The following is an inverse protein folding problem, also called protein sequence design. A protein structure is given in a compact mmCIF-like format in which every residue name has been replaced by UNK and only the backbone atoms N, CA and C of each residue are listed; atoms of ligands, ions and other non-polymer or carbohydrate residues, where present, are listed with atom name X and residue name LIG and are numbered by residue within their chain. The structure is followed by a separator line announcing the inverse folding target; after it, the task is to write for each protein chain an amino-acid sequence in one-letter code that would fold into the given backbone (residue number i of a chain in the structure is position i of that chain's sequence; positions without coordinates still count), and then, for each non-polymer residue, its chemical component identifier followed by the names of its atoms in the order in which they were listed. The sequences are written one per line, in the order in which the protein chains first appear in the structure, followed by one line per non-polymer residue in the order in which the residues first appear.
data_IF_994621184667
#
_entry.id   IF_994621184667
#
_cell.length_a   1.000
_cell.length_b   1.000
_cell.length_c   1.000
_cell.angle_alpha   90.00
_cell.angle_beta   90.00
_cell.angle_gamma   90.00
#
_symmetry.space_group_name_H-M   'P 1'
#
loop_
_entity.id
_entity.type
_entity.pdbx_description
1 polymer ?
#
# COMPACT_ATOMS: atom_id res chain seq x y z
N UNK A 1 16.97 -23.02 20.65
CA UNK A 1 17.53 -21.67 21.00
C UNK A 1 18.39 -21.10 20.45
N UNK A 2 17.91 -20.15 19.57
CA UNK A 2 18.97 -19.56 19.32
C UNK A 2 19.22 -18.07 19.97
N UNK A 3 20.71 -18.02 19.69
CA UNK A 3 21.32 -16.79 20.86
C UNK A 3 20.70 -15.15 20.49
N UNK A 4 20.21 -14.65 20.97
CA UNK A 4 19.56 -13.21 20.86
C UNK A 4 21.05 -12.46 21.28
N UNK A 5 22.16 -13.26 21.22
CA UNK A 5 23.78 -11.80 20.60
C UNK A 5 24.23 -12.87 19.49
N UNK A 6 23.94 -13.45 18.23
CA UNK A 6 24.32 -13.94 17.43
C UNK A 6 24.03 -12.43 16.35
N UNK A 7 25.71 -12.10 16.62
CA UNK A 7 26.25 -11.43 15.15
C UNK A 7 25.83 -11.62 13.84
N UNK A 8 24.63 -10.42 13.07
CA UNK A 8 24.45 -10.41 12.11
C UNK A 8 25.88 -11.05 10.73
N UNK A 9 25.35 -12.39 10.54
CA UNK A 9 27.06 -12.50 9.69
C UNK A 9 27.14 -11.66 8.59
N UNK A 10 28.52 -10.73 8.49
CA UNK A 10 28.15 -9.49 7.89
C UNK A 10 28.03 -10.26 6.29
N UNK A 11 27.15 -9.78 5.41
CA UNK A 11 27.25 -10.25 4.24
C UNK A 11 28.50 -9.91 3.27
N UNK A 12 29.66 -11.05 2.91
CA UNK A 12 30.76 -10.78 2.34
C UNK A 12 30.26 -9.69 0.94
N UNK A 13 29.67 -9.36 0.27
CA UNK A 13 29.20 -8.32 -0.82
C UNK A 13 28.06 -6.72 -0.12
N UNK A 14 29.25 -6.61 0.72
CA UNK A 14 28.60 -5.33 1.17
C UNK A 14 29.50 -4.29 1.14
N UNK A 15 29.34 -2.95 0.82
CA UNK A 15 30.30 -1.53 1.07
C UNK A 15 30.10 -0.76 1.72
N UNK A 16 30.85 0.41 2.27
CA UNK A 16 30.40 1.47 3.07
C UNK A 16 29.72 2.42 2.36
N UNK A 17 28.63 3.02 2.72
CA UNK A 17 27.93 4.21 1.85
C UNK A 17 28.86 5.53 1.33
N UNK A 18 30.04 5.12 1.84
CA UNK A 18 30.90 6.29 0.82
C UNK A 18 31.84 6.14 0.06
N UNK A 19 31.25 4.76 -0.57
CA UNK A 19 31.78 4.22 -2.11
C UNK A 19 30.56 4.82 -3.23
N UNK A 20 29.57 5.12 -2.44
CA UNK A 20 28.73 5.52 -3.55
C UNK A 20 28.51 6.86 -3.48
N UNK A 21 28.99 7.20 -4.38
CA UNK A 21 29.10 9.29 -4.57
C UNK A 21 27.70 9.40 -4.39
N UNK A 22 26.43 8.97 -5.59
CA UNK A 22 25.46 9.59 -5.14
C UNK A 22 24.60 9.76 -3.80
N UNK A 23 25.22 9.23 -2.69
CA UNK A 23 24.70 9.39 -1.28
C UNK A 23 25.15 10.67 -0.41
N UNK A 24 24.30 10.93 0.41
CA UNK A 24 24.63 12.07 1.23
C UNK A 24 24.22 11.44 3.00
N UNK A 25 25.01 11.63 3.83
CA UNK A 25 24.74 11.82 5.21
C UNK A 25 24.96 12.96 6.04
N UNK A 26 24.10 13.40 6.05
CA UNK A 26 24.52 15.32 6.01
C UNK A 26 24.66 15.36 8.01
N UNK A 27 23.82 14.83 8.92
CA UNK A 27 24.41 14.79 10.11
C UNK A 27 25.39 14.01 11.40
N UNK A 28 25.88 12.98 10.32
CA UNK A 28 26.62 12.29 11.28
C UNK A 28 27.51 13.02 12.20
N UNK A 29 28.28 14.43 11.98
CA UNK A 29 29.41 15.31 12.99
C UNK A 29 28.51 15.71 14.12
N UNK A 30 27.01 15.89 14.04
CA UNK A 30 26.33 16.25 14.99
C UNK A 30 26.21 15.25 16.07
N UNK A 31 26.02 13.60 15.57
CA UNK A 31 26.00 13.20 17.11
C UNK A 31 27.27 12.67 17.55
N UNK A 32 27.21 12.27 19.16
CA UNK A 32 28.10 11.57 19.68
C UNK A 32 28.62 10.54 19.09
N UNK A 33 30.21 10.20 19.55
CA UNK A 33 30.52 9.38 18.52
C UNK A 33 30.46 7.82 19.18
N UNK A 34 29.70 8.16 20.69
CA UNK A 34 29.04 6.21 20.65
C UNK A 34 28.14 5.89 20.11
N UNK A 35 26.96 7.35 19.43
CA UNK A 35 25.94 6.80 18.53
C UNK A 35 26.73 5.99 17.05
N UNK A 36 27.93 7.37 16.92
CA UNK A 36 27.84 6.68 15.05
C UNK A 36 28.93 5.03 15.78
N UNK A 37 29.09 4.76 16.40
CA UNK A 37 29.70 3.53 16.52
C UNK A 37 28.86 2.55 16.61
N UNK A 38 27.88 2.83 17.71
CA UNK A 38 26.46 1.52 17.74
C UNK A 38 25.83 2.19 16.49
N UNK A 39 25.59 2.78 15.46
CA UNK A 39 25.00 2.74 13.92
C UNK A 39 26.19 1.98 13.18
N UNK A 40 27.16 2.13 13.84
CA UNK A 40 28.70 1.22 12.33
C UNK A 40 28.24 -0.30 13.06
N UNK A 41 28.61 -0.74 14.46
CA UNK A 41 28.35 -1.83 14.76
C UNK A 41 26.93 -2.45 14.77
N UNK A 42 25.76 -2.18 13.53
CA UNK A 42 24.42 -1.98 13.53
C UNK A 42 24.39 -2.12 11.88
N UNK A 43 25.83 -1.83 11.45
CA UNK A 43 25.74 -2.02 9.58
C UNK A 43 25.12 -0.79 9.31
N UNK A 44 24.35 0.16 9.99
CA UNK A 44 23.15 1.36 9.27
C UNK A 44 24.13 2.14 7.97
N UNK A 45 25.75 1.86 8.06
CA UNK A 45 26.50 2.32 7.12
C UNK A 45 26.74 1.51 5.95
N UNK A 46 26.40 0.56 6.10
CA UNK A 46 26.57 -0.91 4.69
C UNK A 46 25.19 -0.61 3.73
N UNK A 47 25.73 -0.80 2.51
CA UNK A 47 24.83 -1.12 1.81
C UNK A 47 25.16 -2.49 0.64
N UNK A 48 24.64 -2.90 0.06
CA UNK A 48 24.83 -4.26 -0.84
C UNK A 48 25.47 -4.10 -1.94
N UNK A 49 26.53 -4.79 -2.44
CA UNK A 49 27.26 -4.08 -3.24
C UNK A 49 26.14 -3.75 -4.97
N UNK A 50 26.94 -2.75 -6.20
CA UNK A 50 25.81 -2.55 -7.06
C UNK A 50 25.12 -3.66 -7.81
N UNK A 51 25.53 -4.31 -8.10
CA UNK A 51 24.60 -5.58 -9.04
C UNK A 51 23.32 -5.78 -8.02
N UNK A 52 23.64 -6.17 -6.70
CA UNK A 52 22.11 -6.32 -5.67
C UNK A 52 21.67 -5.11 -5.38
N UNK A 53 22.31 -3.90 -5.28
CA UNK A 53 21.62 -2.73 -5.02
C UNK A 53 20.76 -2.78 -6.07
N UNK A 54 21.24 -2.63 -7.33
CA UNK A 54 20.09 -2.13 -8.44
C UNK A 54 19.07 -3.51 -9.20
N UNK A 55 18.97 -4.18 -8.25
CA UNK A 55 18.15 -5.46 -8.47
C UNK A 55 17.08 -4.80 -7.11
N UNK A 56 17.57 -4.21 -6.02
CA UNK A 56 16.46 -3.77 -5.11
C UNK A 56 15.76 -2.82 -6.17
N UNK A 57 16.38 -1.73 -6.16
CA UNK A 57 15.87 -0.17 -6.98
C UNK A 57 14.95 -0.70 -8.02
N UNK A 58 15.31 -1.66 -9.00
CA UNK A 58 14.53 -2.16 -9.96
C UNK A 58 13.03 -2.43 -9.36
N UNK A 59 13.24 -3.31 -8.20
CA UNK A 59 12.22 -4.16 -7.45
C UNK A 59 11.10 -2.59 -6.92
N UNK A 60 11.67 -1.70 -6.24
CA UNK A 60 11.26 -0.74 -6.34
C UNK A 60 10.53 -0.07 -7.19
N UNK A 61 11.03 0.57 -8.32
CA UNK A 61 10.25 1.28 -9.34
C UNK A 61 9.38 0.12 -9.95
N UNK A 62 9.31 -0.95 -10.43
CA UNK A 62 8.44 -1.71 -10.52
C UNK A 62 7.45 -2.08 -9.81
N UNK A 63 7.46 -2.13 -8.40
CA UNK A 63 6.13 -2.58 -7.32
C UNK A 63 5.73 -1.86 -6.19
N UNK A 64 6.53 -0.63 -5.87
CA UNK A 64 6.61 0.50 -5.02
C UNK A 64 6.17 1.73 -5.49
N UNK A 65 6.77 2.25 -6.35
CA UNK A 65 6.95 3.73 -7.02
C UNK A 65 5.71 3.67 -7.92
N UNK A 66 4.74 3.05 -8.56
CA UNK A 66 3.66 2.95 -9.03
C UNK A 66 2.42 3.20 -7.98
N UNK A 67 2.73 2.61 -6.97
CA UNK A 67 1.42 2.95 -5.98
C UNK A 67 1.83 4.05 -5.24
N UNK A 68 2.96 4.67 -4.82
CA UNK A 68 3.45 5.18 -4.18
C UNK A 68 5.20 6.04 -4.83
N UNK A 69 4.75 7.33 -5.73
CA UNK A 69 5.88 7.71 -7.05
C UNK A 69 6.48 8.68 -5.70
N UNK A 70 7.02 8.31 -4.54
CA UNK A 70 7.81 9.24 -3.78
C UNK A 70 9.09 10.06 -4.49
N UNK A 71 9.92 10.09 -5.40
CA UNK A 71 10.58 10.66 -5.83
C UNK A 71 10.40 10.28 -7.44
N UNK A 72 11.26 11.26 -7.82
CA UNK A 72 11.49 11.22 -9.86
C UNK A 72 12.09 10.13 -10.01
N UNK A 73 11.43 9.09 -10.72
CA UNK A 73 12.52 8.43 -11.40
C UNK A 73 13.54 8.41 -12.07
N UNK A 74 13.36 9.68 -13.13
CA UNK A 74 14.41 9.82 -14.33
C UNK A 74 15.51 10.71 -13.11
N UNK A 75 15.24 11.46 -12.49
CA UNK A 75 16.61 12.25 -11.64
C UNK A 75 17.39 11.20 -10.67
N UNK A 76 16.15 9.92 -9.93
CA UNK A 76 17.06 9.21 -9.31
C UNK A 76 17.87 8.01 -10.31
N UNK A 77 18.01 8.09 -11.38
CA UNK A 77 18.72 7.24 -12.26
C UNK A 77 19.66 8.19 -12.51
N UNK A 78 19.44 9.12 -12.92
CA UNK A 78 20.34 10.53 -13.42
C UNK A 78 21.74 10.51 -12.36
N UNK A 79 21.51 10.26 -11.16
CA UNK A 79 21.69 10.79 -10.03
C UNK A 79 22.44 8.99 -9.54
N UNK A 80 21.54 8.18 -9.46
CA UNK A 80 22.30 6.87 -9.16
C UNK A 80 23.78 6.20 -10.03
N UNK A 81 23.64 6.84 -11.75
CA UNK A 81 24.57 6.33 -12.50
C UNK A 81 24.70 7.46 -12.78
N UNK A 82 25.77 8.43 -11.91
CA UNK A 82 26.81 9.22 -11.91
C UNK A 82 26.75 10.28 -13.28
N UNK A 83 25.33 10.52 -13.78
CA UNK A 83 25.08 11.18 -14.79
C UNK A 83 25.37 12.89 -14.46
N UNK A 84 24.51 13.03 -13.50
CA UNK A 84 24.40 14.25 -12.87
C UNK A 84 26.00 15.25 -12.68
N UNK A 85 26.91 14.92 -12.15
CA UNK A 85 27.97 14.77 -11.70
C UNK A 85 28.88 15.46 -12.69
N UNK A 86 28.92 14.41 -13.86
CA UNK A 86 29.05 15.02 -15.16
C UNK A 86 28.72 16.08 -16.07
N UNK A 87 27.40 16.78 -15.26
CA UNK A 87 27.34 17.53 -15.91
C UNK A 87 26.85 18.88 -15.06
N UNK A 88 28.02 18.97 -13.69
CA UNK A 88 27.96 19.72 -12.87
C UNK A 88 27.04 19.97 -11.78
N UNK A 89 26.20 18.95 -11.70
CA UNK A 89 25.12 19.00 -10.47
C UNK A 89 25.31 18.07 -9.63
N UNK A 90 25.32 18.27 -8.16
CA UNK A 90 25.75 17.48 -7.11
C UNK A 90 24.28 17.24 -6.72
N UNK A 91 23.78 16.45 -7.48
CA UNK A 91 22.18 16.19 -6.77
C UNK A 91 22.55 14.58 -5.70
N UNK A 92 22.40 14.32 -4.60
CA UNK A 92 22.74 13.44 -3.77
C UNK A 92 21.48 13.08 -3.05
N UNK A 93 20.93 11.45 -2.52
CA UNK A 93 20.16 11.24 -1.85
C UNK A 93 20.49 10.79 -0.56
N UNK A 94 19.70 10.42 0.47
CA UNK A 94 19.78 10.29 1.91
C UNK A 94 20.14 8.86 2.31
N UNK A 95 20.72 8.67 2.80
CA UNK A 95 21.26 7.28 3.41
C UNK A 95 19.95 6.16 4.32
N UNK A 96 19.45 7.55 4.77
CA UNK A 96 18.09 6.70 5.47
C UNK A 96 17.29 6.61 4.15
N UNK A 97 17.09 7.09 3.61
CA UNK A 97 15.75 7.15 2.57
C UNK A 97 16.41 5.83 1.41
N UNK A 98 17.59 5.45 1.17
CA UNK A 98 18.17 4.43 0.46
C UNK A 98 17.46 3.12 1.31
N UNK A 99 18.43 2.79 2.39
CA UNK A 99 18.16 1.81 3.10
C UNK A 99 16.58 1.94 3.84
N UNK A 100 15.78 2.79 3.75
CA UNK A 100 14.11 2.31 3.63
C UNK A 100 13.44 1.62 2.32
N UNK A 101 14.05 1.93 0.80
CA UNK A 101 13.67 1.55 -0.22
C UNK A 101 14.23 0.06 -0.50
N UNK A 102 15.64 -0.11 0.34
CA UNK A 102 16.09 -1.09 -0.02
C UNK A 102 14.62 -2.19 0.97
N UNK A 103 14.63 -1.50 2.19
CA UNK A 103 13.76 -2.19 3.16
C UNK A 103 12.20 -2.63 2.69
N UNK A 104 11.64 -1.70 2.02
CA UNK A 104 10.87 -1.87 1.31
C UNK A 104 10.50 -2.93 -0.12
N UNK A 105 11.29 -2.65 -0.81
CA UNK A 105 11.21 -3.45 -1.72
C UNK A 105 11.96 -4.69 -1.95
N UNK A 106 12.58 -5.26 -0.29
CA UNK A 106 13.12 -6.80 -0.24
C UNK A 106 12.02 -7.82 -0.34
N UNK A 107 10.47 -7.15 -0.24
CA UNK A 107 9.71 -8.18 -0.47
C UNK A 107 9.36 -8.82 -1.99
N UNK A 108 10.13 -7.73 -2.53
CA UNK A 108 9.72 -8.47 -4.40
C UNK A 108 11.16 -8.93 -4.72
N UNK A 109 12.31 -8.81 -4.41
CA UNK A 109 13.52 -9.47 -4.73
C UNK A 109 12.99 -10.95 -4.62
N UNK A 110 13.76 -11.66 -5.69
CA UNK A 110 13.64 -13.07 -5.76
C UNK A 110 14.65 -13.56 -4.44
N UNK A 111 14.43 -15.08 -3.79
CA UNK A 111 14.97 -15.29 -2.77
C UNK A 111 16.26 -16.41 -3.36
N UNK A 112 16.45 -16.23 -4.77
CA UNK A 112 17.70 -16.66 -5.06
C UNK A 112 19.10 -15.91 -4.96
N UNK A 113 18.75 -14.57 -5.87
CA UNK A 113 19.17 -13.33 -5.74
C UNK A 113 19.71 -12.99 -4.29
N UNK A 114 18.53 -12.82 -3.66
CA UNK A 114 19.17 -12.66 -2.21
C UNK A 114 20.03 -13.90 -1.30
N UNK A 115 19.50 -15.01 -1.60
CA UNK A 115 20.75 -15.66 -0.83
C UNK A 115 22.00 -16.01 -1.71
N UNK A 116 22.18 -15.60 -3.07
CA UNK A 116 23.76 -15.31 -3.60
C UNK A 116 24.52 -14.16 -3.23
N UNK A 117 23.50 -12.91 -2.69
CA UNK A 117 24.22 -11.94 -2.31
C UNK A 117 24.59 -12.11 -0.79
N UNK A 118 23.98 -13.28 -0.18
CA UNK A 118 24.42 -13.98 1.36
C UNK A 118 23.31 -13.53 2.12
N UNK A 119 22.23 -13.14 1.92
CA UNK A 119 20.83 -13.16 2.88
C UNK A 119 19.85 -14.53 2.60
N UNK A 120 20.08 -15.02 3.83
CA UNK A 120 19.15 -16.70 3.86
C UNK A 120 18.09 -16.36 3.48
N UNK A 121 17.21 -15.13 3.42
CA UNK A 121 16.13 -15.01 2.54
C UNK A 121 15.59 -13.66 2.52
N UNK A 122 13.78 -13.80 2.04
CA UNK A 122 13.06 -12.13 2.06
C UNK A 122 12.95 -11.44 3.34
N UNK A 123 12.31 -12.30 4.50
CA UNK A 123 12.38 -12.59 6.18
C UNK A 123 13.95 -11.33 6.54
N UNK A 124 15.02 -12.26 6.31
CA UNK A 124 16.04 -11.82 6.95
C UNK A 124 16.73 -10.34 6.79
N UNK A 125 16.98 -10.45 5.07
CA UNK A 125 17.18 -9.10 4.42
C UNK A 125 16.12 -7.98 4.74
N UNK A 126 15.23 -7.70 4.97
CA UNK A 126 13.82 -6.87 5.24
C UNK A 126 13.80 -6.55 6.52
N UNK A 127 14.40 -7.82 7.40
CA UNK A 127 14.51 -7.38 9.00
C UNK A 127 16.06 -6.58 8.98
N UNK A 128 17.22 -6.92 8.50
CA UNK A 128 18.15 -6.15 8.51
C UNK A 128 17.85 -5.09 7.64
N UNK A 129 17.26 -4.43 6.41
CA UNK A 129 16.86 -3.61 6.21
C UNK A 129 15.92 -2.18 6.97
N UNK A 130 15.06 -3.09 7.61
CA UNK A 130 13.96 -1.94 8.34
C UNK A 130 14.65 -2.01 9.39
N UNK A 131 16.20 -2.94 10.53
CA UNK A 131 16.74 -2.23 11.38
C UNK A 131 17.43 -1.00 10.77
N UNK A 132 18.67 -0.86 10.30
CA UNK A 132 19.23 0.00 9.67
C UNK A 132 18.40 1.33 9.27
N UNK A 133 17.49 1.49 8.58
CA UNK A 133 16.48 2.48 8.42
C UNK A 133 16.13 3.25 9.47
N UNK A 134 15.36 1.91 10.82
CA UNK A 134 15.05 2.55 11.99
C UNK A 134 16.14 3.46 12.38
N UNK A 135 17.09 2.76 12.67
CA UNK A 135 18.16 3.25 13.66
C UNK A 135 18.51 4.95 13.14
N UNK A 136 18.70 4.72 11.63
CA UNK A 136 19.04 6.08 11.07
C UNK A 136 18.34 6.65 11.27
N UNK A 137 16.88 6.59 11.29
CA UNK A 137 15.70 7.46 11.95
C UNK A 137 15.97 8.09 13.24
N UNK A 138 15.35 6.67 13.86
CA UNK A 138 15.93 7.20 15.48
C UNK A 138 16.71 8.31 15.97
N UNK A 139 18.12 8.24 15.15
CA UNK A 139 19.16 8.77 15.80
C UNK A 139 19.55 9.99 15.39
N UNK A 140 18.17 10.23 14.11
CA UNK A 140 18.20 11.44 13.70
C UNK A 140 19.19 12.05 12.97
N UNK A 141 19.73 11.21 12.10
CA UNK A 141 20.53 10.81 11.27
C UNK A 141 20.17 11.92 9.94
N UNK A 142 18.92 11.93 9.50
CA UNK A 142 18.22 12.90 8.69
C UNK A 142 17.45 14.15 9.19
N UNK A 143 17.83 15.43 8.98
CA UNK A 143 17.48 17.00 9.26
C UNK A 143 15.74 17.42 8.32
N UNK A 144 16.05 16.86 7.25
CA UNK A 144 14.88 17.15 6.11
C UNK A 144 13.61 16.52 6.82
N UNK A 145 12.74 17.45 6.95
CA UNK A 145 11.47 16.89 7.23
C UNK A 145 11.00 15.99 5.87
N UNK A 146 11.20 16.28 4.55
CA UNK A 146 10.44 16.05 3.83
C UNK A 146 11.13 14.46 3.31
N UNK A 147 12.50 14.38 3.58
CA UNK A 147 12.52 13.14 3.06
C UNK A 147 12.69 12.11 4.45
N UNK A 148 13.00 12.47 5.60
CA UNK A 148 12.01 11.65 7.26
C UNK A 148 10.56 11.69 6.68
N UNK A 149 9.50 11.92 5.73
CA UNK A 149 8.34 11.46 5.55
C UNK A 149 8.11 10.52 4.45
N UNK A 150 9.47 10.76 3.84
CA UNK A 150 9.64 9.74 2.40
C UNK A 150 9.99 8.28 3.32
N UNK A 151 11.15 8.36 3.87
CA UNK A 151 11.36 6.98 4.58
C UNK A 151 10.65 6.76 5.97
N UNK A 152 9.51 7.24 6.20
CA UNK A 152 8.53 7.41 7.34
C UNK A 152 7.70 6.44 6.89
N UNK A 153 6.82 6.36 5.30
CA UNK A 153 6.03 6.05 4.15
C UNK A 153 6.65 4.85 4.21
N UNK A 154 8.21 4.54 3.42
CA UNK A 154 8.58 3.73 2.93
C UNK A 154 8.53 2.39 4.29
N UNK A 155 8.67 2.50 5.71
CA UNK A 155 8.41 2.18 6.69
C UNK A 155 6.81 1.32 7.50
N UNK A 156 6.25 2.07 6.88
CA UNK A 156 4.65 1.76 6.81
C UNK A 156 4.75 0.41 6.21
N UNK A 157 5.46 -0.06 5.75
CA UNK A 157 5.17 -1.49 5.02
C UNK A 157 5.56 -2.12 5.99
N UNK A 158 6.13 -1.78 6.97
CA UNK A 158 6.70 -3.11 8.56
C UNK A 158 5.90 -3.63 8.89
N UNK A 159 5.63 -5.29 8.99
CA UNK A 159 4.24 -6.03 9.24
C UNK A 159 5.14 -7.30 9.88
N UNK A 160 5.04 -7.64 11.32
CA UNK A 160 5.24 -8.66 12.15
C UNK A 160 4.65 -9.02 13.41
N UNK A 161 4.34 -10.35 13.55
CA UNK A 161 3.51 -10.67 14.67
C UNK A 161 4.13 -9.82 16.27
N UNK A 162 5.19 -9.84 16.39
CA UNK A 162 5.59 -8.88 17.21
C UNK A 162 5.69 -7.09 17.40
N UNK A 163 5.31 -6.65 16.70
CA UNK A 163 5.29 -5.35 15.83
C UNK A 163 3.81 -5.00 15.41
N UNK A 164 2.82 -5.17 15.82
CA UNK A 164 1.53 -4.98 15.02
C UNK A 164 0.79 -3.80 14.24
N UNK A 165 1.56 -2.98 15.13
CA UNK A 165 1.34 -1.52 15.12
C UNK A 165 2.06 -0.53 14.30
N UNK A 166 3.76 -1.39 13.87
CA UNK A 166 4.72 -0.61 13.60
C UNK A 166 4.18 0.09 11.99
N UNK A 167 2.96 -0.09 11.26
CA UNK A 167 2.84 0.42 10.08
C UNK A 167 1.92 1.57 10.00
N UNK A 168 1.18 1.94 11.41
CA UNK A 168 0.50 2.97 12.00
C UNK A 168 1.20 3.54 12.14
N UNK A 169 2.25 3.84 13.30
CA UNK A 169 3.19 4.49 13.67
C UNK A 169 3.79 5.28 12.71
N UNK A 170 4.41 4.64 11.82
CA UNK A 170 5.27 5.05 10.98
C UNK A 170 4.36 5.86 10.00
N UNK A 171 3.34 5.63 9.43
CA UNK A 171 2.34 6.52 9.00
C UNK A 171 1.96 7.98 10.01
N UNK A 172 2.04 7.93 10.87
CA UNK A 172 1.84 9.38 11.82
C UNK A 172 2.85 9.60 11.64
N UNK A 173 4.13 9.01 11.67
CA UNK A 173 5.40 10.18 12.05
C UNK A 173 5.60 10.63 10.45
N UNK A 174 5.00 9.83 9.37
CA UNK A 174 4.82 10.36 8.08
C UNK A 174 4.34 11.59 7.65
N UNK A 175 3.10 11.49 8.40
CA UNK A 175 2.04 12.67 8.23
C UNK A 175 2.62 13.62 8.91
N UNK A 176 3.28 13.54 10.35
CA UNK A 176 3.84 14.81 10.84
C UNK A 176 5.30 15.41 10.23
N UNK A 177 5.99 14.46 9.76
CA UNK A 177 7.04 15.11 8.87
C UNK A 177 6.71 16.22 7.60
N UNK A 178 5.39 14.97 7.22
CA UNK A 178 5.02 16.10 6.00
C UNK A 178 4.49 17.00 5.98
N UNK A 179 3.79 17.54 7.08
CA UNK A 179 3.30 18.34 7.67
C UNK A 179 4.65 19.72 7.91
N UNK A 180 5.53 19.57 8.67
CA UNK A 180 6.45 20.08 9.14
C UNK A 180 7.04 20.99 7.17
N UNK A 181 7.51 19.60 6.50
CA UNK A 181 7.57 20.05 5.29
C UNK A 181 6.53 20.88 3.97
N UNK A 182 5.35 21.08 4.94
CA UNK A 182 4.31 22.31 4.06
C UNK A 182 3.98 21.05 2.59
N UNK A 183 3.87 19.90 2.95
CA UNK A 183 3.68 18.88 1.36
C UNK A 183 2.16 19.12 1.30
N UNK A 184 0.96 19.05 2.32
CA UNK A 184 0.23 19.09 2.10
C UNK A 184 -0.71 20.31 1.36
N UNK A 185 0.38 21.73 1.70
CA UNK A 185 -0.51 22.76 0.76
C UNK A 185 0.07 22.73 -0.45
N UNK A 186 0.45 21.51 -1.00
CA UNK A 186 0.75 21.71 -2.68
C UNK A 186 0.41 22.62 -3.30
N UNK A 187 -0.98 23.10 -3.25
CA UNK A 187 -1.97 24.28 -4.03
C UNK A 187 -1.43 25.45 -3.88
N UNK A 188 -0.75 26.04 -3.11
CA UNK A 188 -0.58 27.48 -2.51
C UNK A 188 0.50 27.76 -3.68
N UNK A 189 -0.39 29.28 -3.66
CA UNK A 189 0.33 30.36 -4.66
C UNK A 189 1.97 30.23 -4.32
N UNK A 190 2.48 31.20 -5.97
CA UNK A 190 3.95 31.46 -5.23
C UNK A 190 4.67 30.24 -5.57
N UNK A 191 4.45 28.92 -5.14
CA UNK A 191 5.40 27.89 -5.43
C UNK A 191 5.47 27.40 -6.95
N UNK A 192 7.07 26.69 -7.41
CA UNK A 192 7.29 26.59 -8.40
C UNK A 192 6.48 24.84 -8.97
N UNK A 193 6.27 24.77 -9.77
CA UNK A 193 5.77 23.63 -10.77
C UNK A 193 6.22 22.71 -10.32
N UNK A 194 7.61 22.15 -10.27
CA UNK A 194 8.08 21.57 -9.62
C UNK A 194 7.95 21.28 -8.30
N UNK A 195 8.37 22.19 -7.44
CA UNK A 195 8.49 21.95 -5.78
C UNK A 195 6.29 20.99 -5.83
N UNK A 196 5.56 21.78 -6.33
CA UNK A 196 4.02 21.55 -6.04
C UNK A 196 4.03 20.15 -6.46
N UNK A 197 4.07 19.64 -7.65
CA UNK A 197 4.68 17.91 -7.72
C UNK A 197 4.61 17.36 -7.30
N UNK A 198 6.52 17.60 -6.71
CA UNK A 198 7.23 16.97 -5.84
C UNK A 198 6.06 16.51 -4.20
N UNK A 199 5.37 17.62 -3.65
CA UNK A 199 4.66 17.83 -2.94
C UNK A 199 3.49 17.01 -2.59
N UNK A 200 2.80 17.09 -3.92
CA UNK A 200 1.59 16.69 -4.22
C UNK A 200 1.78 14.96 -4.78
N UNK A 201 2.82 14.49 -4.48
CA UNK A 201 3.45 13.21 -4.80
C UNK A 201 3.38 12.75 -3.57
N UNK A 202 3.82 12.96 -3.01
CA UNK A 202 4.22 12.41 -1.71
C UNK A 202 3.15 12.58 -0.94
N UNK A 203 2.21 13.58 -0.80
CA UNK A 203 1.19 14.16 0.27
C UNK A 203 -0.13 12.92 -0.31
N UNK A 204 -0.13 12.63 -1.64
CA UNK A 204 -1.36 11.87 -2.17
C UNK A 204 -0.49 10.01 -1.43
N UNK A 205 0.76 9.85 -1.83
CA UNK A 205 1.47 8.55 -1.34
C UNK A 205 0.83 8.27 0.28
N UNK A 206 1.23 9.39 0.57
CA UNK A 206 0.53 9.54 2.29
C UNK A 206 -0.77 8.59 2.49
N UNK A 207 -1.71 10.01 1.68
CA UNK A 207 -2.81 9.90 2.15
C UNK A 207 -3.51 8.37 1.92
N UNK A 208 -3.28 7.94 0.27
CA UNK A 208 -3.49 6.18 -0.50
C UNK A 208 -3.07 5.32 0.81
N UNK A 209 -1.75 5.78 1.50
CA UNK A 209 -1.43 4.57 2.32
C UNK A 209 -2.04 4.65 3.36
N UNK A 210 -2.57 5.83 4.16
CA UNK A 210 -3.65 6.06 5.48
C UNK A 210 -4.89 5.44 4.85
N UNK A 211 -5.51 4.86 3.91
CA UNK A 211 -6.72 3.88 3.95
C UNK A 211 -6.38 3.23 3.17
N UNK A 212 -5.55 2.68 2.58
CA UNK A 212 -4.87 1.33 2.54
C UNK A 212 -5.38 0.53 3.78
N UNK A 213 -4.14 1.05 4.65
CA UNK A 213 -4.08 0.08 5.84
C UNK A 213 -4.69 0.86 6.99
N UNK A 214 -5.78 1.60 6.80
CA UNK A 214 -6.85 1.15 7.58
C UNK A 214 -8.00 0.57 7.49
N UNK A 215 -8.28 0.66 6.01
CA UNK A 215 -9.28 -0.52 5.52
C UNK A 215 -8.66 -2.01 5.78
N UNK A 216 -7.53 -2.40 5.96
CA UNK A 216 -6.43 -3.23 6.14
C UNK A 216 -6.54 -4.26 8.03
N UNK A 217 -6.92 -2.57 7.82
CA UNK A 217 -5.95 -2.79 10.23
C UNK A 217 -7.74 -2.58 10.66
N UNK A 218 -8.48 -2.36 9.94
CA UNK A 218 -10.12 -1.91 10.21
C UNK A 218 -9.91 -0.98 11.87
N UNK A 219 -9.35 0.54 10.94
CA UNK A 219 -8.83 1.48 12.59
C UNK A 219 -9.26 2.85 12.12
N UNK A 220 -9.61 3.47 12.34
CA UNK A 220 -9.51 5.47 12.31
C UNK A 220 -8.26 5.74 11.53
N UNK A 221 -9.04 6.70 10.16
CA UNK A 221 -8.07 7.14 9.49
C UNK A 221 -7.11 8.09 10.47
N UNK A 222 -5.91 8.70 9.86
CA UNK A 222 -5.47 9.46 10.49
C UNK A 222 -5.12 10.87 9.64
N UNK A 223 -5.54 10.88 8.83
CA UNK A 223 -5.71 11.80 8.13
C UNK A 223 -7.18 12.34 7.60
N UNK A 224 -7.53 12.82 8.56
CA UNK A 224 -9.60 13.46 8.73
C UNK A 224 -10.04 14.26 7.92
N UNK A 225 -11.13 14.58 7.35
CA UNK A 225 -11.38 15.83 6.81
C UNK A 225 -11.88 16.68 7.74
N UNK A 226 -11.92 16.44 8.98
CA UNK A 226 -11.63 17.90 10.00
C UNK A 226 -10.41 18.32 10.00
N UNK A 227 -9.40 17.58 9.82
CA UNK A 227 -7.66 18.06 9.96
C UNK A 227 -7.17 18.61 8.80
N UNK A 228 -7.62 18.21 7.55
CA UNK A 228 -6.95 18.48 6.48
C UNK A 228 -7.80 18.59 5.23
N UNK A 229 -7.55 19.70 4.29
CA UNK A 229 -8.89 19.68 3.24
C UNK A 229 -8.77 18.74 2.43
N UNK A 230 -9.58 17.87 1.96
CA UNK A 230 -9.63 16.82 1.33
C UNK A 230 -10.42 16.97 -0.13
N UNK A 231 -10.67 18.30 -0.54
CA UNK A 231 -10.92 18.43 -2.28
C UNK A 231 -9.69 18.97 -2.41
N UNK A 232 -8.81 17.93 -2.78
CA UNK A 232 -7.48 17.52 -3.14
C UNK A 232 -7.70 17.66 -4.33
N UNK A 233 -7.14 18.29 -5.57
CA UNK A 233 -6.85 18.40 -7.01
C UNK A 233 -5.85 16.96 -7.57
N UNK A 234 -6.48 16.08 -8.09
CA UNK A 234 -6.00 14.63 -8.27
C UNK A 234 -4.25 14.72 -8.51
N UNK A 235 -3.88 14.13 -8.21
CA UNK A 235 -2.39 13.28 -9.11
C UNK A 235 -2.94 12.83 -10.60
N UNK A 236 -2.24 14.00 -11.54
CA UNK A 236 -2.40 13.14 -12.75
C UNK A 236 -1.41 12.71 -13.47
N UNK A 237 -1.41 12.49 -14.88
CA UNK A 237 0.16 12.41 -15.79
C UNK A 237 0.86 13.82 -15.70
N UNK A 238 0.22 14.88 -15.72
CA UNK A 238 1.01 16.37 -15.73
C UNK A 238 1.94 16.28 -14.66
N UNK A 239 1.44 15.59 -13.74
CA UNK A 239 2.45 15.55 -12.31
C UNK A 239 3.79 14.61 -12.28
N UNK A 240 3.32 13.69 -13.53
CA UNK A 240 4.52 12.77 -13.57
C UNK A 240 5.23 12.93 -15.07
N UNK A 241 4.98 14.08 -15.56
CA UNK A 241 5.85 14.48 -17.19
C UNK A 241 6.87 13.99 -16.86
N UNK A 242 8.06 14.46 -16.06
CA UNK A 242 9.37 14.54 -16.01
C UNK A 242 10.04 12.80 -15.34
N UNK A 243 9.46 12.27 -15.54
CA UNK A 243 9.50 11.04 -15.34
C UNK A 243 9.19 9.81 -16.32
N UNK A 244 7.82 10.39 -17.19
CA UNK A 244 7.75 9.49 -17.86
C UNK A 244 8.42 9.07 -19.01
N UNK A 245 9.79 9.39 -19.56
CA UNK A 245 10.42 8.75 -20.52
C UNK A 245 11.85 8.21 -20.18
N UNK A 246 11.99 8.40 -18.99
CA UNK A 246 13.28 8.27 -18.28
C UNK A 246 13.39 7.07 -16.90
N UNK A 247 11.99 6.15 -17.41
CA UNK A 247 12.08 4.53 -16.49
C UNK A 247 13.04 3.59 -16.96
N UNK A 248 13.92 2.95 -16.27
CA UNK A 248 14.63 1.69 -16.40
C UNK A 248 13.91 0.49 -16.31
N UNK A 249 12.69 0.36 -16.26
CA UNK A 249 11.74 -0.99 -15.64
C UNK A 249 10.34 -0.83 -16.68
N UNK A 250 10.18 0.27 -17.13
CA UNK A 250 8.66 0.59 -17.95
C UNK A 250 8.67 0.98 -19.23
N UNK A 251 8.30 0.78 -20.13
CA UNK A 251 8.35 1.74 -21.41
C UNK A 251 7.38 3.05 -21.25
N UNK A 252 7.48 3.99 -21.98
CA UNK A 252 6.67 5.03 -21.99
C UNK A 252 5.21 4.92 -21.83
N UNK A 253 4.57 3.66 -23.03
CA UNK A 253 3.30 3.85 -22.67
C UNK A 253 2.35 3.00 -21.57
N UNK A 254 3.55 2.02 -21.13
CA UNK A 254 2.59 1.19 -19.72
C UNK A 254 3.59 2.23 -18.74
N UNK A 255 4.42 3.10 -18.67
CA UNK A 255 4.24 4.44 -17.53
C UNK A 255 2.83 5.35 -17.38
N UNK A 256 2.84 5.58 -18.42
CA UNK A 256 1.35 6.19 -18.75
C UNK A 256 0.10 5.86 -18.04
N UNK A 257 -0.05 4.22 -18.41
CA UNK A 257 -1.05 3.46 -17.86
C UNK A 257 -1.14 3.48 -16.43
N UNK A 258 0.03 3.64 -16.25
CA UNK A 258 0.64 3.17 -14.45
C UNK A 258 -0.08 4.81 -14.14
N UNK A 259 0.63 5.66 -14.69
CA UNK A 259 0.05 6.56 -13.92
C UNK A 259 -2.10 6.82 -13.92
N UNK A 260 -2.68 6.54 -14.94
CA UNK A 260 -4.08 6.70 -15.26
C UNK A 260 -4.93 5.96 -13.99
N UNK A 261 -3.28 4.78 -13.21
CA UNK A 261 -4.29 3.59 -12.57
C UNK A 261 -3.98 4.45 -11.02
N UNK A 262 -2.89 5.08 -11.11
CA UNK A 262 -2.49 5.96 -10.01
C UNK A 262 -4.01 6.86 -9.83
N UNK A 263 -3.99 7.75 -10.77
CA UNK A 263 -5.54 8.90 -10.88
C UNK A 263 -6.51 7.98 -10.20
N UNK A 264 -7.05 6.96 -10.95
CA UNK A 264 -7.96 6.28 -10.27
C UNK A 264 -8.13 5.74 -9.02
N UNK A 265 -6.74 5.55 -8.03
CA UNK A 265 -6.73 5.01 -7.32
C UNK A 265 -6.11 6.25 -6.10
N UNK A 266 -6.07 7.51 -6.64
CA UNK A 266 -6.66 8.84 -5.93
C UNK A 266 -8.38 9.11 -6.18
N UNK A 267 -8.73 8.85 -6.56
CA UNK A 267 -9.77 8.99 -6.84
C UNK A 267 -10.90 7.78 -5.65
N UNK A 268 -10.35 6.67 -5.68
CA UNK A 268 -10.87 5.87 -5.21
C UNK A 268 -10.79 6.01 -2.87
N UNK A 269 -9.74 6.90 -3.31
CA UNK A 269 -9.16 7.08 -1.93
C UNK A 269 -9.70 8.18 -1.46
N UNK A 270 -10.66 8.88 -1.81
CA UNK A 270 -11.77 10.00 -1.84
C UNK A 270 -12.74 9.64 -1.42
N UNK A 271 -13.51 8.45 -2.05
CA UNK A 271 -14.18 7.64 -1.64
C UNK A 271 -14.27 6.27 -0.69
N UNK A 272 -13.03 6.11 -0.16
CA UNK A 272 -13.05 5.11 0.73
C UNK A 272 -12.22 5.95 2.35
N UNK A 273 -12.63 7.69 1.91
CA UNK A 273 -12.51 8.61 3.53
C UNK A 273 -14.19 8.23 3.59
N UNK A 274 -14.88 8.47 3.12
CA UNK A 274 -16.33 8.24 3.13
C UNK A 274 -16.99 6.89 3.92
N UNK A 275 -16.56 5.46 2.82
CA UNK A 275 -16.24 4.23 3.65
C UNK A 275 -16.15 4.24 4.90
N UNK A 276 -14.59 4.78 5.11
CA UNK A 276 -13.85 4.10 6.22
C UNK A 276 -14.24 5.10 7.68
N UNK A 277 -14.83 6.21 7.22
CA UNK A 277 -15.19 6.81 8.44
C UNK A 277 -16.68 6.65 8.93
N UNK A 278 -17.40 5.99 7.75
CA UNK A 278 -18.73 5.26 8.07
C UNK A 278 -18.52 3.77 9.20
N UNK A 279 -17.38 3.20 8.95
CA UNK A 279 -16.99 1.57 9.02
C UNK A 279 -16.73 1.72 10.34
N UNK A 280 -15.58 2.56 10.67
CA UNK A 280 -14.25 2.43 11.22
C UNK A 280 -13.73 3.84 12.20
N UNK A 281 -14.96 4.46 12.28
CA UNK A 281 -14.87 6.34 13.41
C UNK A 281 -15.22 5.83 14.06
N UNK A 282 -14.68 6.54 15.08
CA UNK A 282 -14.91 7.01 16.65
C UNK A 282 -16.98 6.86 16.55
N UNK A 283 -17.46 6.96 16.19
CA UNK A 283 -19.05 6.90 15.94
C UNK A 283 -19.92 5.44 15.14
N UNK A 284 -19.13 4.94 14.75
CA UNK A 284 -19.30 3.88 14.12
C UNK A 284 -19.61 2.76 14.98
N UNK A 285 -19.70 2.72 16.28
CA UNK A 285 -19.86 1.42 17.05
C UNK A 285 -20.74 2.03 18.18
N UNK A 286 -21.68 3.28 18.49
CA UNK A 286 -22.00 4.52 19.18
C UNK A 286 -23.29 3.37 19.32
N UNK A 287 -24.12 3.32 20.78
CA UNK A 287 -24.47 2.45 21.44
C UNK A 287 -26.03 3.41 21.04
N UNK A 288 -26.12 4.88 21.29
CA UNK A 288 -26.87 5.50 21.17
C UNK A 288 -27.42 5.96 20.00
N UNK A 289 -27.90 5.29 19.22
CA UNK A 289 -28.83 5.42 17.72
C UNK A 289 -30.20 6.26 17.95
N UNK A 290 -29.83 7.02 17.39
CA UNK A 290 -31.58 7.78 17.59
C UNK A 290 -31.77 7.65 16.00
N UNK A 291 -32.87 7.29 15.89
CA UNK A 291 -33.64 6.88 14.53
C UNK A 291 -33.64 7.86 12.98
N UNK A 292 -33.19 9.37 13.50
CA UNK A 292 -33.06 9.98 12.79
C UNK A 292 -31.93 9.74 12.29
N UNK A 293 -30.90 9.56 12.96
CA UNK A 293 -29.22 9.31 13.27
C UNK A 293 -28.89 7.91 12.16
N UNK A 294 -29.55 6.47 12.62
CA UNK A 294 -29.74 5.59 11.67
C UNK A 294 -30.40 5.66 10.32
N UNK A 295 -31.21 6.72 10.20
CA UNK A 295 -31.66 7.02 8.78
C UNK A 295 -30.53 7.90 7.86
N UNK A 296 -30.60 9.04 8.78
CA UNK A 296 -29.11 9.40 7.80
C UNK A 296 -27.70 8.54 7.63
N UNK A 297 -27.28 7.53 8.45
CA UNK A 297 -26.41 6.52 8.32
C UNK A 297 -26.40 6.01 7.00
N UNK A 298 -27.60 5.39 6.72
CA UNK A 298 -28.03 4.33 5.88
C UNK A 298 -27.88 5.18 4.61
N UNK A 299 -28.74 6.42 4.73
CA UNK A 299 -28.71 7.25 3.45
C UNK A 299 -27.12 7.79 2.79
N UNK A 300 -26.43 7.87 3.98
CA UNK A 300 -24.84 7.84 3.59
C UNK A 300 -24.22 6.85 2.81
N UNK A 301 -24.17 5.25 3.30
CA UNK A 301 -23.96 3.80 3.07
C UNK A 301 -24.50 3.88 1.60
N UNK A 302 -25.25 3.96 1.34
CA UNK A 302 -26.54 4.02 0.33
C UNK A 302 -25.14 4.55 -0.99
N UNK A 303 -25.35 6.40 -0.62
CA UNK A 303 -24.43 7.10 -1.22
C UNK A 303 -23.51 6.75 -1.54
N UNK A 304 -22.53 6.49 -0.56
CA UNK A 304 -21.37 6.03 -0.68
C UNK A 304 -21.18 4.47 -2.08
N UNK A 305 -21.88 3.58 -1.41
CA UNK A 305 -22.12 2.41 -2.35
C UNK A 305 -22.52 2.51 -3.83
N UNK A 306 -23.40 3.64 -4.12
CA UNK A 306 -23.51 4.32 -5.36
C UNK A 306 -22.45 4.64 -6.20
N UNK A 307 -21.90 5.76 -5.23
CA UNK A 307 -20.01 5.94 -5.97
C UNK A 307 -19.21 5.05 -5.78
N UNK A 308 -19.06 4.14 -5.45
CA UNK A 308 -18.13 2.69 -5.32
C UNK A 308 -18.45 2.21 -6.80
N UNK A 309 -19.72 2.55 -6.54
CA UNK A 309 -20.38 1.53 -8.17
C UNK A 309 -20.16 1.69 -9.37
N UNK A 310 -20.20 3.65 -8.98
CA UNK A 310 -19.99 4.44 -10.36
C UNK A 310 -18.20 4.54 -10.78
N UNK A 311 -17.51 3.99 -9.82
CA UNK A 311 -16.38 4.54 -9.74
C UNK A 311 -15.80 2.87 -10.61
N UNK A 312 -16.00 1.71 -10.45
CA UNK A 312 -16.04 0.53 -10.79
C UNK A 312 -16.23 0.47 -12.06
N UNK A 313 -17.04 0.70 -12.53
CA UNK A 313 -18.23 0.94 -14.09
C UNK A 313 -16.74 2.21 -15.42
N UNK A 314 -16.79 3.02 -14.39
CA UNK A 314 -15.75 4.10 -14.68
C UNK A 314 -13.87 3.38 -14.70
N UNK A 315 -13.98 2.73 -13.95
CA UNK A 315 -12.56 2.25 -14.17
C UNK A 315 -12.37 0.53 -15.15
N UNK A 316 -13.64 0.29 -15.13
CA UNK A 316 -13.43 -1.06 -16.11
C UNK A 316 -13.60 -0.63 -17.53
N UNK A 317 -14.00 0.36 -17.70
CA UNK A 317 -13.96 1.54 -18.89
C UNK A 317 -12.85 1.29 -19.48
N UNK A 318 -11.84 1.85 -18.24
CA UNK A 318 -10.31 2.45 -18.38
C UNK A 318 -9.41 1.21 -18.69
N UNK A 319 -9.97 -0.06 -18.14
CA UNK A 319 -8.54 -0.86 -17.66
C UNK A 319 -9.65 -2.40 -17.86
N UNK A 320 -10.29 -2.71 -18.59
CA UNK A 320 -10.77 -4.12 -19.05
C UNK A 320 -10.01 -4.52 -19.74
N UNK A 321 -9.03 -4.07 -20.92
CA UNK A 321 -7.93 -4.48 -21.51
C UNK A 321 -6.70 -4.96 -20.80
N UNK A 322 -6.55 -4.93 -19.84
CA UNK A 322 -5.47 -5.00 -18.54
C UNK A 322 -5.41 -6.05 -18.13
N UNK A 323 -7.22 -6.86 -17.73
CA UNK A 323 -7.56 -7.58 -16.75
C UNK A 323 -7.64 -8.71 -17.55
N UNK A 324 -7.24 -8.88 -18.84
CA UNK A 324 -7.53 -9.96 -20.20
C UNK A 324 -6.47 -10.68 -20.52
N UNK A 325 -6.23 -11.56 -21.70
CA UNK A 325 -5.35 -12.50 -21.61
C UNK A 325 -4.28 -11.76 -22.59
N UNK A 326 -4.24 -10.22 -22.58
CA UNK A 326 -3.81 -9.31 -23.61
C UNK A 326 -2.30 -9.44 -23.31
N UNK A 327 -1.39 -8.76 -24.75
CA UNK A 327 0.04 -8.71 -24.26
C UNK A 327 0.28 -7.37 -24.05
N UNK A 328 0.01 -7.19 -22.78
CA UNK A 328 0.01 -5.95 -21.94
C UNK A 328 1.34 -6.10 -21.09
N UNK A 329 1.72 -5.41 -20.48
CA UNK A 329 2.90 -5.36 -19.27
C UNK A 329 2.42 -6.09 -18.33
N UNK A 330 2.97 -6.47 -17.32
CA UNK A 330 2.23 -7.92 -16.00
C UNK A 330 1.92 -6.78 -15.43
N UNK A 331 2.56 -5.64 -14.64
CA UNK A 331 2.38 -4.84 -13.75
C UNK A 331 1.14 -4.19 -13.98
N UNK A 332 0.58 -3.74 -15.27
CA UNK A 332 -0.95 -3.56 -15.50
C UNK A 332 -2.09 -3.78 -14.31
N UNK A 333 -1.75 -5.63 -15.19
CA UNK A 333 -2.79 -6.32 -14.21
C UNK A 333 -2.58 -6.54 -12.99
N UNK A 334 -1.60 -6.69 -12.45
CA UNK A 334 -1.39 -6.51 -11.34
C UNK A 334 -1.84 -5.31 -10.49
N UNK A 335 -1.51 -4.03 -11.09
CA UNK A 335 -2.23 -2.72 -10.00
C UNK A 335 -3.58 -2.48 -10.28
N UNK A 336 -4.13 -2.70 -11.56
CA UNK A 336 -5.59 -3.07 -11.99
C UNK A 336 -5.93 -4.03 -11.02
N UNK A 337 -5.95 -5.14 -11.22
CA UNK A 337 -6.34 -6.29 -9.85
C UNK A 337 -6.53 -5.41 -8.16
N UNK A 338 -5.35 -5.20 -8.21
CA UNK A 338 -4.87 -4.66 -6.85
C UNK A 338 -6.01 -3.04 -6.55
N UNK A 339 -6.24 -2.37 -7.10
CA UNK A 339 -7.07 -1.38 -6.87
C UNK A 339 -8.87 -1.76 -7.17
N UNK A 340 -8.80 -2.86 -8.11
CA UNK A 340 -10.32 -3.34 -7.95
C UNK A 340 -10.58 -4.56 -6.10
N UNK A 341 -9.25 -5.23 -6.05
CA UNK A 341 -9.16 -5.85 -4.90
C UNK A 341 -10.05 -4.92 -3.43
N UNK A 342 -9.00 -3.32 -3.42
CA UNK A 342 -9.63 -2.60 -2.49
C UNK A 342 -10.50 -2.43 -2.69
N UNK A 343 -11.53 -1.58 -3.76
CA UNK A 343 -13.00 -1.65 -4.18
C UNK A 343 -13.28 -2.46 -3.51
N UNK A 344 -13.36 -3.74 -3.60
CA UNK A 344 -14.12 -4.63 -3.25
C UNK A 344 -14.59 -5.01 -1.65
N UNK A 345 -13.33 -4.81 -1.23
CA UNK A 345 -12.88 -5.03 0.21
C UNK A 345 -13.75 -3.69 1.42
N UNK A 346 -13.67 -2.64 0.34
CA UNK A 346 -14.73 -1.85 0.87
C UNK A 346 -16.24 -1.73 1.09
N UNK A 347 -16.49 -2.48 -0.54
CA UNK A 347 -18.03 -2.72 -0.57
C UNK A 347 -18.16 -3.84 0.55
N UNK A 348 -16.98 -4.66 0.82
CA UNK A 348 -17.41 -6.09 1.90
C UNK A 348 -17.49 -4.76 3.26
N UNK A 349 -16.67 -4.19 3.38
CA UNK A 349 -16.50 -3.51 5.02
C UNK A 349 -17.81 -2.30 5.08
N UNK A 350 -18.44 -2.08 3.89
CA UNK A 350 -19.84 -1.11 3.73
C UNK A 350 -20.72 -1.91 4.28
N UNK A 351 -21.10 -3.03 3.71
CA UNK A 351 -22.38 -4.34 4.08
C UNK A 351 -22.05 -4.99 4.81
N UNK A 352 -20.96 -5.34 5.45
CA UNK A 352 -21.01 -6.17 6.88
C UNK A 352 -21.52 -4.83 7.71
N UNK A 353 -20.95 -3.30 7.90
CA UNK A 353 -21.23 -2.53 8.65
C UNK A 353 -22.92 -2.29 8.65
N UNK A 354 -23.45 -2.40 7.33
CA UNK A 354 -24.66 -2.18 7.15
C UNK A 354 -25.62 -2.87 7.64
N UNK A 355 -25.49 -4.27 7.79
CA UNK A 355 -25.65 -5.23 7.95
C UNK A 355 -25.86 -5.30 9.69
N UNK A 356 -24.81 -5.18 10.20
CA UNK A 356 -24.52 -4.72 11.86
C UNK A 356 -25.42 -3.83 12.32
N UNK A 357 -25.31 -2.57 11.76
CA UNK A 357 -26.49 -1.39 12.32
C UNK A 357 -27.87 -1.69 12.37
N UNK A 358 -28.43 -2.64 11.07
CA UNK A 358 -29.76 -3.15 10.71
C UNK A 358 -30.25 -4.37 12.03
N UNK A 359 -28.99 -4.99 12.69
CA UNK A 359 -28.77 -5.81 13.10
C UNK A 359 -29.39 -5.88 14.90
N UNK A 360 -28.72 -4.73 14.78
CA UNK A 360 -28.49 -3.67 16.25
C UNK A 360 -30.01 -2.75 16.40
N UNK A 361 -30.49 -2.64 15.54
CA UNK A 361 -31.59 -1.86 15.14
C UNK A 361 -32.83 -3.03 15.87
N UNK A 362 -33.25 -3.86 15.14
CA UNK A 362 -33.72 -4.88 15.21
C UNK A 362 -34.43 -5.37 16.29
N UNK A 363 -32.96 -5.89 17.42
CA UNK A 363 -33.78 -5.87 18.79
C UNK A 363 -34.02 -5.04 19.27
N UNK A 364 -34.22 -3.83 19.01
CA UNK A 364 -35.47 -2.66 19.12
C UNK A 364 -37.02 -1.79 18.95
N UNK A 365 -36.71 -2.38 17.74
CA UNK A 365 -38.02 -2.03 17.24
C UNK A 365 -38.03 -3.46 15.56
N UNK A 366 -39.68 -3.54 16.20
CA UNK A 366 -40.46 -4.77 15.08
C UNK A 366 -40.87 -4.12 13.93
N UNK A 367 -39.80 -3.97 13.13
CA UNK A 367 -39.86 -2.87 11.63
C UNK A 367 -38.53 -2.94 11.07
N UNK A 368 -38.29 -3.94 10.20
CA UNK A 368 -37.58 -3.56 9.02
C UNK A 368 -37.63 -5.42 8.15
N UNK A 369 -37.69 -5.00 6.88
CA UNK A 369 -37.98 -6.36 5.85
C UNK A 369 -36.47 -6.86 5.00
N UNK A 370 -36.47 -8.16 5.38
CA UNK A 370 -35.69 -9.81 5.22
C UNK A 370 -35.09 -9.25 3.86
N UNK A 371 -35.55 -8.51 2.57
CA UNK A 371 -35.41 -8.29 1.30
C UNK A 371 -33.61 -7.30 1.30
N UNK A 372 -33.87 -6.36 2.57
CA UNK A 372 -32.87 -5.49 2.81
C UNK A 372 -31.43 -6.31 3.01
N UNK A 373 -31.11 -7.32 4.19
CA UNK A 373 -30.29 -8.35 4.29
C UNK A 373 -29.72 -9.26 3.24
N UNK A 374 -31.04 -9.26 2.28
CA UNK A 374 -30.66 -10.68 1.47
C UNK A 374 -29.91 -9.68 -0.16
N UNK A 375 -30.30 -8.50 -0.01
CA UNK A 375 -29.92 -7.54 -0.84
C UNK A 375 -28.20 -7.62 -0.30
N UNK A 376 -28.36 -7.27 0.66
CA UNK A 376 -26.72 -6.81 1.57
C UNK A 376 -25.68 -7.98 1.20
N UNK A 377 -26.03 -9.29 1.31
CA UNK A 377 -25.42 -10.57 0.70
C UNK A 377 -25.70 -11.12 -0.61
N UNK A 378 -26.27 -10.67 -1.60
CA UNK A 378 -25.87 -10.97 -2.71
C UNK A 378 -24.97 -9.90 -3.02
N UNK A 379 -24.40 -8.80 -2.69
CA UNK A 379 -23.37 -7.49 -2.93
C UNK A 379 -22.58 -8.19 -2.37
N UNK A 380 -22.39 -8.90 -1.17
CA UNK A 380 -21.54 -9.58 -0.41
C UNK A 380 -20.61 -10.60 -1.25
N UNK A 381 -21.25 -11.89 -1.97
CA UNK A 381 -21.28 -13.05 -2.56
C UNK A 381 -20.91 -12.06 -3.87
N UNK A 382 -20.97 -11.22 -4.25
CA UNK A 382 -20.90 -10.37 -5.99
C UNK A 382 -19.32 -10.33 -5.53
N UNK A 383 -18.37 -9.48 -4.44
CA UNK A 383 -17.27 -8.95 -3.64
C UNK A 383 -16.48 -9.56 -3.96
N UNK A 384 -16.75 -10.97 -2.83
CA UNK A 384 -16.07 -11.83 -3.15
C UNK A 384 -15.63 -12.84 -4.27
N UNK A 385 -16.70 -13.23 -4.92
CA UNK A 385 -16.47 -14.00 -5.93
C UNK A 385 -15.66 -13.10 -6.94
N UNK A 386 -15.61 -11.67 -7.18
CA UNK A 386 -14.53 -11.40 -8.41
C UNK A 386 -13.40 -10.89 -7.17
N UNK A 387 -13.63 -10.93 -6.24
CA UNK A 387 -11.85 -11.08 -5.82
C UNK A 387 -11.52 -12.45 -5.35
N UNK A 388 -12.26 -13.15 -5.41
CA UNK A 388 -11.35 -14.66 -6.22
C UNK A 388 -11.45 -14.67 -7.58
N UNK A 389 -11.77 -14.24 -8.45
CA UNK A 389 -11.59 -14.04 -10.01
C UNK A 389 -10.21 -13.16 -9.94
N UNK A 390 -9.95 -12.16 -9.57
CA UNK A 390 -9.16 -11.39 -9.48
C UNK A 390 -7.80 -11.95 -8.68
N UNK A 391 -7.75 -12.67 -7.90
CA UNK A 391 -6.90 -13.42 -7.10
C UNK A 391 -6.62 -14.35 -8.21
N UNK A 392 -7.11 -15.31 -8.68
CA UNK A 392 -6.85 -16.14 -10.34
C UNK A 392 -6.02 -15.68 -10.97
N UNK A 393 -6.56 -14.70 -10.92
CA UNK A 393 -6.11 -13.93 -12.36
C UNK A 393 -4.38 -13.43 -11.84
N UNK A 394 -4.31 -12.82 -10.70
CA UNK A 394 -3.03 -12.77 -10.41
C UNK A 394 -1.94 -14.18 -10.33
N UNK A 395 -2.51 -15.14 -9.77
CA UNK A 395 -1.99 -16.56 -9.89
C UNK A 395 -1.62 -17.15 -11.17
N UNK A 396 -2.71 -17.21 -11.65
CA UNK A 396 -2.38 -17.56 -13.42
C UNK A 396 -1.33 -16.84 -14.37
N UNK A 397 -1.25 -15.68 -13.98
CA UNK A 397 -0.09 -14.89 -14.37
C UNK A 397 1.42 -14.84 -13.52
N UNK A 398 1.10 -15.65 -12.91
CA UNK A 398 2.61 -15.63 -12.05
C UNK A 398 2.90 -14.78 -11.40
N UNK A 399 1.87 -13.82 -10.65
CA UNK A 399 2.21 -12.35 -10.04
C UNK A 399 2.12 -12.82 -8.56
N UNK A 400 2.08 -13.69 -7.61
CA UNK A 400 2.02 -13.78 -6.52
C UNK A 400 2.54 -13.39 -5.86
N UNK A 401 4.26 -13.70 -6.10
CA UNK A 401 5.17 -13.19 -5.39
C UNK A 401 5.21 -11.54 -5.13
N UNK A 402 4.66 -10.69 -6.11
CA UNK A 402 4.72 -9.51 -6.61
C UNK A 402 3.70 -9.03 -6.00
N UNK A 403 2.81 -9.56 -5.25
CA UNK A 403 1.68 -9.46 -4.01
C UNK A 403 2.89 -8.20 -2.77
N UNK A 404 2.44 -7.19 -2.34
CA UNK A 404 2.04 -6.88 -1.40
C UNK A 404 1.77 -7.74 -0.04
N UNK A 405 2.29 -7.78 1.11
CA UNK A 405 1.78 -8.66 2.21
C UNK A 405 0.77 -7.94 2.60
N UNK A 406 0.66 -6.81 2.64
CA UNK A 406 -0.75 -6.37 3.29
C UNK A 406 -2.39 -6.81 2.40
N UNK A 407 -1.59 -7.36 1.34
CA UNK A 407 -3.02 -8.01 0.15
C UNK A 407 -3.84 -9.26 1.28
N UNK A 408 -3.28 -9.79 2.03
CA UNK A 408 -3.65 -10.59 2.97
C UNK A 408 -4.94 -10.39 3.42
N UNK A 409 -5.02 -9.11 4.37
CA UNK A 409 -5.86 -8.86 4.91
C UNK A 409 -7.24 -8.25 4.37
N UNK A 410 -7.31 -7.85 2.71
CA UNK A 410 -8.30 -7.77 1.95
C UNK A 410 -8.86 -8.95 1.02
N UNK A 411 -7.99 -10.31 1.05
CA UNK A 411 -8.38 -11.22 0.13
C UNK A 411 -9.02 -12.49 1.37
N UNK A 412 -8.55 -12.47 2.30
CA UNK A 412 -8.23 -13.32 3.25
C UNK A 412 -9.75 -13.98 3.90
N UNK A 413 -11.09 -13.10 3.98
CA UNK A 413 -11.84 -12.95 4.45
C UNK A 413 -12.78 -13.79 3.14
N UNK A 414 -12.94 -12.88 2.15
CA UNK A 414 -13.43 -13.62 0.73
C UNK A 414 -13.11 -14.81 0.16
N UNK A 415 -11.81 -15.32 0.54
CA UNK A 415 -11.09 -16.49 0.27
C UNK A 415 -12.16 -17.74 1.00
N UNK A 416 -11.86 -17.27 2.25
CA UNK A 416 -12.52 -18.18 3.18
C UNK A 416 -13.71 -18.44 3.41
N UNK A 417 -14.52 -17.29 2.87
CA UNK A 417 -16.34 -17.41 2.27
C UNK A 417 -16.65 -18.46 1.50
N UNK A 418 -15.38 -18.12 1.07
CA UNK A 418 -15.51 -19.36 -0.81
C UNK A 418 -15.39 -20.50 -0.78
N UNK A 419 -14.41 -20.35 0.06
CA UNK A 419 -14.19 -22.30 0.21
C UNK A 419 -15.48 -22.40 1.08
N UNK A 420 -15.80 -21.76 2.05
CA UNK A 420 -17.37 -22.49 2.65
C UNK A 420 -18.59 -22.53 2.01
N UNK A 421 -18.77 -21.59 1.04
CA UNK A 421 -19.56 -22.09 0.48
C UNK A 421 -19.58 -22.73 -0.70
N UNK A 422 -18.18 -23.09 -1.07
CA UNK A 422 -17.54 -24.63 -1.62
C UNK A 422 -18.22 -26.39 -1.29
N UNK A 423 -17.88 -26.21 -0.21
CA UNK A 423 -17.91 -27.22 0.89
C UNK A 423 -19.46 -27.17 1.20
N UNK A 424 -20.48 -26.27 1.65
CA UNK A 424 -21.44 -26.55 1.84
C UNK A 424 -22.57 -26.55 0.79
N UNK A 425 -22.26 -26.31 -0.64
CA UNK A 425 -22.28 -26.60 -2.14
C UNK A 425 -22.22 -28.37 -2.02
N UNK A 426 -21.03 -28.40 -1.81
CA UNK A 426 -20.66 -30.07 -1.85
C UNK A 426 -21.47 -30.91 -1.47
N UNK A 427 -21.74 -30.81 0.12
CA UNK A 427 -22.30 -31.39 1.09
C UNK A 427 -24.14 -31.36 0.62
N UNK A 428 -24.67 -30.19 0.10
CA UNK A 428 -26.17 -30.16 -0.44
C UNK A 428 -26.20 -30.90 -1.83
N UNK A 429 -25.26 -31.13 -2.53
CA UNK A 429 -25.08 -31.76 -3.75
C UNK A 429 -25.05 -33.52 -3.34
N UNK A 430 -24.21 -33.73 -2.66
CA UNK A 430 -23.97 -35.07 -1.84
C UNK A 430 -25.57 -35.60 -0.92
N UNK A 431 -26.08 -34.64 -0.34
CA UNK A 431 -27.18 -34.90 0.18
C UNK A 431 -28.31 -34.97 -0.48
N UNK A 432 -28.56 -34.55 -1.57
CA UNK A 432 -29.55 -34.48 -2.76
C UNK A 432 -29.19 -36.10 -3.55
N UNK A 433 -27.95 -35.91 -3.93
CA UNK A 433 -27.83 -37.25 -4.25
C UNK A 433 -28.25 -38.34 -3.64
N UNK A 434 -27.64 -38.28 -2.29
CA UNK A 434 -28.47 -39.68 -1.20
C UNK A 434 -29.91 -40.18 -1.20
N UNK A 435 -30.72 -38.72 -1.22
CA UNK A 435 -31.91 -38.50 -1.33
C UNK A 435 -32.71 -39.46 -2.83
N UNK A 436 -32.12 -38.83 -3.51
CA UNK A 436 -32.23 -39.46 -5.22
C UNK A 436 -32.19 -40.87 -4.95
N UNK A 437 -31.10 -41.44 -4.19
CA UNK A 437 -30.76 -42.38 -4.23
C UNK A 437 -31.54 -43.56 -3.44
N UNK A 438 -32.18 -42.64 -2.60
CA UNK A 438 -33.07 -43.68 -1.06
C UNK A 438 -34.58 -43.79 -2.05
N UNK A 439 -35.09 -42.56 -2.99
CA UNK A 439 -36.21 -42.82 -3.76
C UNK A 439 -36.65 -43.66 -4.55
N UNK A 440 -35.41 -44.12 -5.72
CA UNK A 440 -35.46 -44.84 -6.53
C UNK A 440 -34.95 -46.20 -5.38
N UNK A 441 -35.30 -46.76 -4.50
CA UNK A 441 -35.14 -47.88 -3.98
C UNK A 441 -36.42 -48.23 -3.11
N UNK A 442 -37.31 -47.20 -3.19
CA UNK A 442 -38.83 -47.53 -2.76
C UNK A 442 -39.61 -47.80 -4.03
#
# INVERSE_FOLDING_TARGET
MSDPRARAPFCQSEALFSTYPFLALDDLSGLPEQDVQFLELNGCFHLPLRPIQEEFVHQYFLYIHPCYPLMDEGEFWSMYLDRDRRRGREKTMSLLLLQAMLFASSAFVSPAVLKNAGYSGVKVARGIFYRRAKLLFDFGVESDPFTKAQAALLLTFQFSAAEPHAGSLWLSTGIQNAIVAQTHTFQAPGSSTALKRRNKRLWWSLYWRDRVLTLGLRKPLQITPSSFNVQLDLLTQDDMIDEAHHSFVYDPKTKRHLTDILTFQCRLGILLTEVLALTYGPSSFDPTYSLDHFEATLSQMRTARARLARWKEDAEAAFYVFLGDGHTHRSLTLFSSLIYIYAYAAQIALGNHEALIIERMQKGVTLLDDSALRSIGEELSHATTETTRLVRLIVKQGLTQHLPISVIAYIAFPLMLSSLDDKISSDDAQTESDRDLKEQRT
#
